data_IF_159443503826
#
_entry.id   IF_159443503826
#
_cell.length_a   1.000
_cell.length_b   1.000
_cell.length_c   1.000
_cell.angle_alpha   90.00
_cell.angle_beta   90.00
_cell.angle_gamma   90.00
#
_symmetry.space_group_name_H-M   'P 1'
#
loop_
_entity.id
_entity.type
_entity.pdbx_description
1 polymer ?
#
# COMPACT_ATOMS: atom_id res chain seq x y z
N UNK A 1 36.15 -9.32 -33.32
CA UNK A 1 34.84 -9.63 -32.30
C UNK A 1 33.54 -9.13 -32.60
N UNK A 2 32.56 -9.63 -33.20
CA UNK A 2 31.72 -9.08 -34.07
C UNK A 2 30.81 -8.15 -32.43
N UNK A 3 30.14 -7.40 -33.61
CA UNK A 3 29.23 -6.05 -32.89
C UNK A 3 28.23 -6.48 -31.96
N UNK A 4 28.40 -7.75 -32.18
CA UNK A 4 26.63 -8.49 -30.84
C UNK A 4 27.68 -8.80 -29.91
N UNK A 5 28.71 -9.69 -29.60
CA UNK A 5 29.35 -9.89 -29.23
C UNK A 5 30.00 -8.53 -28.55
N UNK A 6 30.31 -7.56 -28.78
CA UNK A 6 30.75 -6.32 -28.23
C UNK A 6 29.51 -5.79 -27.29
N UNK A 7 28.52 -6.06 -28.23
CA UNK A 7 27.51 -5.38 -27.20
C UNK A 7 27.08 -6.26 -26.33
N UNK A 8 26.96 -7.23 -26.18
CA UNK A 8 26.44 -8.41 -25.25
C UNK A 8 27.81 -8.07 -23.66
N UNK A 9 29.16 -7.92 -24.09
CA UNK A 9 30.06 -7.52 -23.23
C UNK A 9 29.80 -6.11 -22.48
N UNK A 10 29.02 -5.18 -23.23
CA UNK A 10 28.90 -3.55 -22.76
C UNK A 10 27.56 -3.89 -21.79
N UNK A 11 26.89 -5.02 -22.81
CA UNK A 11 25.36 -5.02 -21.74
C UNK A 11 25.60 -5.40 -20.42
N UNK A 12 26.36 -6.57 -20.48
CA UNK A 12 26.94 -7.33 -18.78
C UNK A 12 28.07 -6.07 -18.03
N UNK A 13 28.33 -5.64 -19.04
CA UNK A 13 29.03 -4.34 -18.13
C UNK A 13 28.12 -3.29 -17.55
N UNK A 14 26.75 -3.06 -18.26
CA UNK A 14 25.71 -1.87 -17.73
C UNK A 14 26.00 -0.61 -18.36
N UNK A 15 27.03 -0.80 -19.88
CA UNK A 15 27.10 0.23 -20.45
C UNK A 15 25.90 0.78 -20.89
N UNK A 16 25.85 2.46 -21.03
CA UNK A 16 24.78 2.88 -21.50
C UNK A 16 24.58 2.57 -23.23
N UNK A 17 23.16 2.62 -23.62
CA UNK A 17 22.56 2.38 -25.13
C UNK A 17 23.44 2.96 -25.95
N UNK A 18 23.48 4.30 -25.28
CA UNK A 18 24.18 5.33 -26.62
C UNK A 18 25.80 4.95 -26.13
N UNK A 19 25.92 4.61 -25.88
CA UNK A 19 27.90 4.32 -25.62
C UNK A 19 28.39 2.86 -26.97
N UNK A 20 27.32 1.83 -26.49
CA UNK A 20 27.25 0.68 -27.01
C UNK A 20 26.80 1.07 -28.82
N UNK A 21 25.93 1.59 -29.20
CA UNK A 21 25.15 2.32 -30.50
C UNK A 21 26.84 3.20 -30.90
N UNK A 22 27.27 3.46 -30.18
CA UNK A 22 28.66 4.35 -31.24
C UNK A 22 29.81 3.52 -30.90
N UNK A 23 30.44 2.53 -30.23
CA UNK A 23 30.97 1.35 -30.06
C UNK A 23 30.48 0.01 -31.45
N UNK A 24 29.27 0.30 -31.66
CA UNK A 24 28.91 -1.26 -32.33
C UNK A 24 28.21 -0.56 -33.68
N UNK A 25 27.55 0.25 -33.97
CA UNK A 25 27.25 0.81 -34.91
C UNK A 25 25.36 0.16 -35.13
N UNK A 26 24.86 -0.37 -33.90
CA UNK A 26 23.97 -1.24 -33.35
C UNK A 26 22.81 -0.12 -33.21
N UNK A 27 21.11 -0.43 -33.84
CA UNK A 27 20.51 0.46 -33.46
C UNK A 27 19.99 0.33 -32.03
N UNK A 28 19.49 1.42 -31.45
CA UNK A 28 18.82 1.11 -30.09
C UNK A 28 17.77 0.07 -29.84
N UNK A 29 17.47 -0.13 -30.82
CA UNK A 29 16.19 -1.37 -30.91
C UNK A 29 16.80 -2.60 -30.98
N UNK A 30 17.64 -2.85 -32.03
CA UNK A 30 18.78 -4.03 -31.83
C UNK A 30 19.65 -4.26 -30.30
N UNK A 31 19.55 -3.19 -29.97
CA UNK A 31 20.67 -3.22 -28.20
C UNK A 31 19.32 -3.75 -27.35
N UNK A 32 18.69 -3.49 -27.54
CA UNK A 32 17.24 -3.55 -27.02
C UNK A 32 16.81 -5.29 -27.09
N UNK A 33 16.31 -5.37 -28.20
CA UNK A 33 16.20 -7.42 -28.41
C UNK A 33 17.32 -7.89 -28.05
N UNK A 34 18.66 -7.65 -28.39
CA UNK A 34 19.75 -8.19 -27.70
C UNK A 34 19.62 -8.51 -26.27
N UNK A 35 19.36 -7.14 -25.65
CA UNK A 35 19.51 -7.09 -24.11
C UNK A 35 18.60 -8.31 -23.48
N UNK A 36 16.98 -8.17 -24.04
CA UNK A 36 15.91 -9.10 -24.15
C UNK A 36 16.49 -10.71 -23.97
N UNK A 37 16.83 -11.24 -25.64
CA UNK A 37 17.23 -12.33 -25.59
C UNK A 37 18.23 -13.06 -24.69
N UNK A 38 19.28 -12.07 -23.71
CA UNK A 38 19.69 -12.66 -23.14
C UNK A 38 19.79 -12.23 -21.55
N UNK A 39 18.35 -11.86 -21.43
CA UNK A 39 17.61 -11.71 -19.88
C UNK A 39 18.22 -10.73 -19.08
N UNK A 40 19.22 -9.41 -19.47
CA UNK A 40 19.91 -8.86 -19.39
C UNK A 40 18.74 -7.51 -19.31
N UNK A 41 17.55 -7.18 -19.31
CA UNK A 41 16.36 -6.73 -19.65
C UNK A 41 15.74 -5.47 -18.05
N UNK A 42 16.27 -7.19 -17.15
CA UNK A 42 15.54 -7.09 -16.02
C UNK A 42 16.00 -5.56 -14.97
N UNK A 43 17.01 -5.62 -15.06
CA UNK A 43 17.56 -4.66 -13.82
C UNK A 43 17.26 -3.27 -14.44
N UNK A 44 16.93 -2.62 -15.44
CA UNK A 44 16.39 -1.39 -16.11
C UNK A 44 14.89 -1.47 -15.28
N UNK A 45 14.45 -2.26 -15.15
CA UNK A 45 12.91 -2.30 -14.36
C UNK A 45 13.49 -2.33 -12.62
N UNK A 46 13.94 -2.39 -11.99
CA UNK A 46 14.68 -2.73 -10.78
C UNK A 46 14.91 -0.88 -10.02
N UNK A 47 15.20 -0.08 -10.87
CA UNK A 47 15.30 1.65 -10.92
C UNK A 47 13.55 1.89 -10.61
N UNK A 48 12.71 1.30 -10.58
CA UNK A 48 11.46 2.35 -10.05
C UNK A 48 10.58 1.25 -8.92
N UNK A 49 11.00 1.22 -8.22
CA UNK A 49 9.93 0.40 -7.02
C UNK A 49 8.31 0.79 -7.03
N UNK A 50 8.15 1.44 -7.84
CA UNK A 50 6.47 1.44 -8.52
C UNK A 50 6.01 0.76 -9.25
N UNK A 51 6.12 -0.48 -9.45
CA UNK A 51 5.88 -1.77 -10.67
C UNK A 51 6.49 -3.19 -10.30
N UNK A 52 6.48 -3.38 -9.00
CA UNK A 52 6.60 -4.71 -8.66
C UNK A 52 5.14 -4.95 -8.31
N UNK A 53 4.92 -5.84 -8.99
CA UNK A 53 3.65 -6.77 -9.69
C UNK A 53 2.75 -6.52 -10.72
N UNK A 54 3.19 -5.45 -11.51
CA UNK A 54 2.51 -5.18 -12.77
C UNK A 54 3.15 -6.39 -13.77
N UNK A 55 2.16 -6.88 -14.83
CA UNK A 55 2.60 -7.75 -16.09
C UNK A 55 3.08 -7.54 -17.00
N UNK A 56 4.85 -8.08 -16.66
CA UNK A 56 5.47 -7.91 -17.73
C UNK A 56 5.71 -7.39 -18.96
N UNK A 57 4.59 -8.04 -19.33
CA UNK A 57 4.05 -8.43 -21.33
C UNK A 57 3.44 -6.66 -21.10
N UNK A 58 2.44 -5.94 -20.53
CA UNK A 58 1.85 -5.05 -20.11
C UNK A 58 3.39 -3.69 -19.92
N UNK A 59 3.94 -3.22 -19.24
CA UNK A 59 5.20 -2.72 -19.25
C UNK A 59 6.41 -3.25 -20.99
N UNK A 60 6.15 -4.22 -21.02
CA UNK A 60 6.92 -3.99 -22.57
C UNK A 60 5.94 -3.75 -23.61
N UNK A 61 4.87 -3.43 -23.99
CA UNK A 61 3.45 -3.00 -24.97
C UNK A 61 3.55 -1.38 -24.39
N UNK A 62 3.89 -1.01 -23.38
CA UNK A 62 3.72 0.38 -23.40
C UNK A 62 5.14 0.85 -23.93
N UNK A 63 6.43 0.26 -23.90
CA UNK A 63 7.66 0.51 -23.75
C UNK A 63 7.68 0.78 -25.64
N UNK A 64 7.07 -0.60 -26.68
CA UNK A 64 7.08 -0.38 -27.61
C UNK A 64 6.12 0.08 -28.24
N UNK A 65 5.22 1.42 -27.94
CA UNK A 65 3.98 2.09 -28.24
C UNK A 65 4.42 3.43 -27.59
N UNK A 66 5.96 3.61 -26.81
CA UNK A 66 6.46 4.81 -26.47
C UNK A 66 7.61 4.82 -27.83
N UNK A 67 8.18 3.91 -28.08
CA UNK A 67 9.18 3.57 -29.34
C UNK A 67 7.80 3.64 -30.84
N UNK A 68 7.21 3.53 -30.61
CA UNK A 68 6.32 3.62 -32.19
C UNK A 68 6.21 5.48 -32.62
N UNK A 69 5.75 5.75 -31.07
CA UNK A 69 4.97 7.47 -31.24
C UNK A 69 6.13 7.97 -31.38
N UNK A 70 7.50 7.64 -31.22
CA UNK A 70 8.77 8.38 -31.09
C UNK A 70 8.87 8.68 -32.66
N UNK A 71 9.03 6.86 -33.59
CA UNK A 71 9.74 6.81 -34.29
C UNK A 71 8.67 6.32 -35.71
N UNK A 72 7.78 6.50 -35.47
CA UNK A 72 6.71 6.33 -36.83
C UNK A 72 6.75 7.29 -37.81
N UNK A 73 7.27 7.22 -39.13
CA UNK A 73 6.80 8.32 -39.82
C UNK A 73 5.13 8.86 -39.84
N UNK A 74 4.58 7.99 -40.42
CA UNK A 74 2.83 8.23 -40.02
C UNK A 74 2.33 8.69 -38.99
N UNK A 75 1.65 9.93 -39.29
CA UNK A 75 0.91 10.89 -38.19
C UNK A 75 -0.35 9.98 -37.28
N UNK A 76 -1.06 8.90 -38.08
CA UNK A 76 -2.23 7.82 -37.87
C UNK A 76 -1.73 7.25 -36.94
N UNK A 77 -0.45 6.29 -37.02
CA UNK A 77 0.05 5.44 -36.13
C UNK A 77 0.45 6.15 -34.79
N UNK A 78 1.16 7.14 -34.86
CA UNK A 78 1.69 7.82 -33.51
C UNK A 78 0.80 8.38 -32.96
N UNK A 79 -0.75 8.97 -32.89
CA UNK A 79 -2.24 9.13 -32.79
C UNK A 79 -2.73 7.61 -31.77
N UNK A 80 -2.64 6.72 -32.62
CA UNK A 80 -3.09 5.42 -32.05
C UNK A 80 -2.12 4.62 -31.00
N UNK A 81 -0.77 4.90 -31.20
CA UNK A 81 -0.11 4.64 -30.30
C UNK A 81 -0.15 5.08 -28.94
N UNK A 82 -0.32 7.08 -29.07
CA UNK A 82 -0.45 7.49 -28.03
C UNK A 82 -1.77 7.08 -27.23
N UNK A 83 -2.89 6.85 -28.04
CA UNK A 83 -4.07 6.37 -27.28
C UNK A 83 -3.88 4.84 -26.60
N UNK A 84 -3.50 4.55 -27.21
CA UNK A 84 -3.34 2.77 -26.68
C UNK A 84 -2.48 3.29 -25.49
N UNK A 85 -1.01 3.50 -25.62
CA UNK A 85 -0.42 4.00 -23.80
C UNK A 85 -1.29 4.74 -23.26
N UNK A 86 -2.68 5.62 -23.57
CA UNK A 86 -3.06 5.91 -22.45
C UNK A 86 -3.95 5.07 -21.66
N UNK A 87 -4.57 3.86 -22.54
CA UNK A 87 -5.50 2.66 -21.77
C UNK A 87 -4.53 2.21 -21.32
N UNK A 88 -3.58 1.67 -22.21
CA UNK A 88 -2.64 0.55 -21.43
C UNK A 88 -2.05 1.29 -19.94
N UNK A 89 -1.51 2.68 -19.89
CA UNK A 89 -1.75 3.42 -18.35
C UNK A 89 -2.47 2.92 -17.39
N UNK A 90 -3.60 3.52 -17.90
CA UNK A 90 -5.06 3.64 -17.18
C UNK A 90 -4.85 1.99 -16.50
N UNK A 91 -4.75 1.15 -17.05
CA UNK A 91 -5.12 -0.09 -16.89
C UNK A 91 -4.07 -0.82 -16.04
N UNK A 92 -2.42 -0.53 -15.89
CA UNK A 92 -1.76 -0.69 -15.22
C UNK A 92 -1.72 0.19 -13.96
N UNK A 93 -2.74 1.61 -13.89
CA UNK A 93 -2.83 1.84 -12.86
C UNK A 93 -3.99 1.45 -12.28
N UNK A 94 -4.93 0.99 -12.93
CA UNK A 94 -5.96 0.10 -11.72
C UNK A 94 -5.31 -1.15 -11.76
N UNK A 95 -4.47 -2.24 -12.32
CA UNK A 95 -3.95 -3.37 -11.48
C UNK A 95 -2.76 -2.72 -10.26
N UNK A 96 -2.29 -1.71 -10.05
CA UNK A 96 -1.62 -1.43 -9.37
C UNK A 96 -2.39 -1.36 -7.80
N UNK A 97 -3.49 -0.44 -8.17
CA UNK A 97 -4.54 0.11 -6.88
C UNK A 97 -5.02 -1.41 -6.67
N UNK A 98 -5.58 -2.38 -7.41
CA UNK A 98 -6.23 -3.69 -6.69
C UNK A 98 -5.07 -4.53 -6.06
N UNK A 99 -3.63 -4.29 -6.18
CA UNK A 99 -2.51 -5.23 -5.61
C UNK A 99 -2.21 -4.31 -4.69
N UNK A 100 -1.94 -3.14 -4.36
CA UNK A 100 -2.25 -1.92 -3.19
C UNK A 100 -3.48 -2.47 -2.13
N UNK A 101 -4.30 -2.58 -2.79
CA UNK A 101 -5.54 -2.75 -2.27
C UNK A 101 -5.60 -3.91 -1.03
N UNK A 102 -5.97 -5.11 -2.17
CA UNK A 102 -5.43 -6.77 -1.45
C UNK A 102 -4.59 -6.43 -1.02
N UNK A 103 -3.20 -5.88 -0.78
CA UNK A 103 -2.33 -5.65 0.16
C UNK A 103 -2.33 -5.14 1.48
N UNK A 104 -3.63 -4.11 1.46
CA UNK A 104 -3.91 -3.62 2.57
C UNK A 104 -5.14 -4.36 3.09
N UNK A 105 -6.18 -4.83 2.78
CA UNK A 105 -6.89 -5.84 2.79
C UNK A 105 -6.23 -7.27 3.68
N UNK A 106 -5.72 -8.15 3.36
CA UNK A 106 -4.46 -8.81 3.89
C UNK A 106 -3.88 -8.71 5.13
N UNK A 107 -3.24 -7.41 5.58
CA UNK A 107 -2.74 -6.76 6.29
C UNK A 107 -3.85 -6.20 7.62
N UNK A 108 -4.98 -5.94 7.17
CA UNK A 108 -6.00 -5.97 8.12
C UNK A 108 -6.69 -7.33 8.83
N UNK A 109 -6.51 -8.62 7.75
CA UNK A 109 -6.85 -9.98 8.33
C UNK A 109 -6.03 -10.41 9.18
N UNK A 110 -4.77 -10.07 8.87
CA UNK A 110 -3.25 -10.31 10.10
C UNK A 110 -4.08 -9.47 11.23
N UNK A 111 -3.89 -8.45 11.21
CA UNK A 111 -3.90 -7.64 12.56
C UNK A 111 -5.23 -7.82 13.04
N UNK A 112 -6.38 -8.34 12.46
CA UNK A 112 -7.63 -8.87 13.24
C UNK A 112 -7.43 -10.20 14.18
N UNK A 113 -6.56 -11.17 13.24
CA UNK A 113 -6.30 -11.92 13.68
C UNK A 113 -5.13 -12.44 15.04
N UNK A 114 -3.94 -11.04 14.98
CA UNK A 114 -3.20 -10.93 16.42
C UNK A 114 -4.45 -10.35 17.01
N UNK A 115 -5.25 -9.40 16.81
CA UNK A 115 -6.19 -8.60 17.97
C UNK A 115 -6.70 -9.89 18.66
N UNK A 116 -7.09 -10.75 17.81
CA UNK A 116 -8.28 -11.71 18.48
C UNK A 116 -7.30 -12.52 19.32
N UNK A 117 -5.98 -13.24 18.81
CA UNK A 117 -5.34 -14.05 19.95
C UNK A 117 -4.84 -13.32 21.17
N UNK A 118 -4.30 -12.33 20.94
CA UNK A 118 -3.96 -11.25 22.02
C UNK A 118 -5.26 -11.41 22.99
N UNK A 119 -6.43 -10.64 22.33
CA UNK A 119 -7.67 -10.60 23.28
C UNK A 119 -8.24 -12.49 23.90
N UNK A 120 -7.78 -13.19 23.02
CA UNK A 120 -8.11 -14.40 24.03
C UNK A 120 -7.27 -15.11 25.09
N UNK A 121 -6.33 -14.64 24.68
CA UNK A 121 -5.05 -14.86 25.67
C UNK A 121 -5.03 -13.65 26.64
N UNK A 122 -5.45 -12.29 26.91
CA UNK A 122 -5.77 -11.83 27.64
C UNK A 122 -7.39 -12.07 28.92
N UNK A 123 -7.94 -12.73 28.22
CA UNK A 123 -9.63 -13.43 28.78
C UNK A 123 -9.22 -14.48 29.52
N UNK A 124 -8.03 -15.38 29.27
CA UNK A 124 -7.81 -16.25 29.66
C UNK A 124 -7.06 -16.16 30.87
N UNK A 125 -6.08 -15.13 30.98
CA UNK A 125 -5.54 -14.29 32.40
C UNK A 125 -6.79 -14.04 33.50
N UNK A 126 -7.83 -13.88 33.25
CA UNK A 126 -8.58 -13.51 33.89
C UNK A 126 -8.87 -11.77 34.40
N UNK A 127 -10.19 -11.71 35.02
CA UNK A 127 -10.05 -10.12 35.41
C UNK A 127 -9.34 -9.87 36.61
N UNK A 128 -8.89 -10.99 37.28
CA UNK A 128 -8.68 -11.00 38.31
C UNK A 128 -7.32 -10.15 38.76
N UNK A 129 -6.66 -10.11 37.59
CA UNK A 129 -5.60 -9.89 37.19
C UNK A 129 -5.30 -7.93 36.75
N UNK A 130 -6.46 -7.59 36.10
CA UNK A 130 -6.26 -6.02 36.29
C UNK A 130 -6.71 -5.23 37.73
N UNK A 131 -7.84 -5.74 38.17
CA UNK A 131 -7.84 -5.63 39.81
C UNK A 131 -6.50 -5.67 40.59
N UNK A 132 -5.35 -6.57 40.90
CA UNK A 132 -4.73 -6.69 41.61
C UNK A 132 -3.60 -5.80 41.09
N UNK A 133 -3.61 -5.25 39.26
CA UNK A 133 -2.74 -4.12 39.19
C UNK A 133 -3.58 -2.30 40.11
N UNK A 134 -4.97 -2.61 39.59
CA UNK A 134 -5.26 -1.30 40.28
C UNK A 134 -5.34 -1.59 41.80
N UNK A 135 -5.55 -2.32 42.37
CA UNK A 135 -5.28 -2.63 44.16
C UNK A 135 -3.86 -2.19 44.78
N UNK A 136 -3.02 -2.69 43.64
CA UNK A 136 -1.67 -1.77 43.73
C UNK A 136 -1.30 -0.28 43.44
N UNK A 137 -1.62 0.07 42.51
CA UNK A 137 -1.55 1.15 41.95
C UNK A 137 -2.58 2.06 43.51
N UNK A 138 -3.51 1.98 43.58
CA UNK A 138 -4.41 2.59 44.59
C UNK A 138 -3.45 2.23 45.92
N UNK A 139 -2.86 1.32 46.30
CA UNK A 139 -1.73 1.50 47.66
C UNK A 139 -0.57 2.20 46.72
N UNK A 140 -0.33 2.07 45.79
CA UNK A 140 1.18 3.75 45.63
C UNK A 140 0.61 5.06 45.58
N UNK A 141 -1.12 4.93 45.93
CA UNK A 141 -1.21 6.47 45.87
C UNK A 141 -1.40 7.06 44.30
N UNK A 142 -1.63 5.95 43.15
CA UNK A 142 -1.53 6.27 41.70
C UNK A 142 -3.26 6.62 41.91
N UNK A 143 -3.90 7.49 40.94
CA UNK A 143 -4.63 7.51 40.41
C UNK A 143 -5.45 6.56 39.02
N UNK A 144 -6.37 5.84 39.54
CA UNK A 144 -6.93 4.42 38.11
C UNK A 144 -8.22 4.69 38.69
N UNK A 145 -8.84 4.77 37.25
CA UNK A 145 -10.38 4.47 37.48
C UNK A 145 -10.66 3.05 37.87
N UNK A 146 -11.82 3.13 38.57
CA UNK A 146 -12.96 1.80 38.80
C UNK A 146 -12.66 0.34 38.24
N UNK A 147 -13.44 1.58 36.84
CA UNK A 147 -13.52 0.68 35.46
C UNK A 147 -12.87 0.79 34.10
N UNK A 148 -12.64 0.10 33.45
CA UNK A 148 -11.96 0.54 32.04
C UNK A 148 -10.67 0.18 31.37
N UNK A 149 -9.77 0.92 30.41
CA UNK A 149 -8.24 0.12 30.36
C UNK A 149 -7.15 1.00 31.16
N UNK A 150 -6.52 0.07 31.70
CA UNK A 150 -5.48 0.74 33.02
C UNK A 150 -4.46 1.91 32.19
N UNK A 151 -3.97 2.93 32.25
CA UNK A 151 -2.96 3.62 31.26
C UNK A 151 -1.17 3.07 31.66
N UNK A 152 -0.90 3.14 30.32
CA UNK A 152 0.36 2.90 29.77
C UNK A 152 1.61 2.81 31.16
N UNK A 153 1.12 4.31 31.78
CA UNK A 153 2.20 4.39 32.79
C UNK A 153 2.13 3.47 34.01
N UNK A 154 0.81 3.09 34.48
CA UNK A 154 0.34 2.39 35.64
C UNK A 154 0.92 1.01 35.41
N UNK A 155 0.76 0.48 34.01
CA UNK A 155 1.41 -0.66 33.37
C UNK A 155 2.94 -0.61 33.68
N UNK A 156 3.46 -0.01 33.37
CA UNK A 156 4.79 0.21 33.02
C UNK A 156 5.65 0.50 34.40
N UNK A 157 4.96 1.21 35.63
CA UNK A 157 5.26 1.12 36.93
C UNK A 157 5.20 0.00 37.64
N UNK A 158 3.86 -0.64 37.18
CA UNK A 158 3.70 -1.97 38.17
C UNK A 158 4.45 -3.54 37.70
N UNK A 159 4.93 -3.28 36.36
CA UNK A 159 5.93 -4.31 35.99
C UNK A 159 7.40 -3.73 36.47
N UNK A 160 7.94 -2.79 36.61
CA UNK A 160 9.38 -2.04 36.82
C UNK A 160 9.20 -3.34 38.65
N UNK A 161 8.27 -2.78 38.91
CA UNK A 161 8.19 -3.21 40.53
C UNK A 161 8.26 -4.41 41.16
N UNK A 162 7.61 -5.37 39.87
CA UNK A 162 7.60 -6.53 40.13
C UNK A 162 8.02 -7.85 38.91
N UNK A 163 9.19 -6.88 37.97
CA UNK A 163 9.96 -7.68 37.49
C UNK A 163 11.02 -8.81 37.32
N UNK A 164 10.72 -9.30 38.88
CA UNK A 164 11.93 -9.98 40.04
C UNK A 164 10.87 -10.79 40.63
N UNK A 165 9.65 -10.69 40.56
CA UNK A 165 8.86 -11.08 41.63
C UNK A 165 8.78 -12.89 40.60
N UNK A 166 8.43 -14.03 42.18
CA UNK A 166 7.97 -15.07 41.68
C UNK A 166 6.79 -15.41 41.82
N UNK A 167 6.09 -14.37 42.56
CA UNK A 167 4.52 -14.58 42.62
C UNK A 167 3.73 -14.98 41.24
N UNK A 168 3.13 -15.86 41.10
CA UNK A 168 2.27 -16.38 39.56
C UNK A 168 1.66 -15.32 39.32
N UNK A 169 0.28 -14.64 40.70
CA UNK A 169 -0.51 -13.64 40.22
C UNK A 169 -0.15 -12.46 39.98
N UNK A 170 1.46 -12.48 40.33
CA UNK A 170 2.08 -10.91 39.67
C UNK A 170 2.44 -11.08 38.07
N UNK A 171 3.13 -12.44 38.04
CA UNK A 171 3.59 -12.95 36.74
C UNK A 171 2.20 -12.61 35.94
N UNK A 172 1.44 -13.12 36.12
CA UNK A 172 0.26 -13.03 35.07
C UNK A 172 -0.18 -11.52 35.00
N UNK A 173 -0.03 -10.94 35.79
CA UNK A 173 -0.06 -8.96 35.51
C UNK A 173 0.49 -8.80 34.47
N UNK A 174 2.10 -8.95 34.65
CA UNK A 174 2.66 -8.49 33.97
C UNK A 174 2.38 -9.00 32.37
N UNK A 175 1.72 -10.12 32.31
CA UNK A 175 1.74 -10.44 31.21
C UNK A 175 0.40 -9.59 30.30
N UNK A 176 -0.70 -9.77 31.48
CA UNK A 176 -1.59 -9.38 31.06
C UNK A 176 -1.64 -7.51 30.32
N UNK A 177 -0.75 -7.01 31.24
CA UNK A 177 -0.50 -5.65 30.82
C UNK A 177 0.28 -5.71 29.78
N UNK A 178 1.43 -6.21 29.40
CA UNK A 178 1.85 -6.72 27.79
C UNK A 178 0.91 -6.56 26.78
N UNK A 179 0.22 -7.79 27.11
CA UNK A 179 -1.67 -7.93 26.31
C UNK A 179 -1.99 -7.26 25.91
N UNK A 180 -2.26 -5.68 26.91
CA UNK A 180 -3.44 -4.53 26.48
C UNK A 180 -2.49 -3.91 26.06
N UNK A 181 -1.28 -3.55 26.14
CA UNK A 181 0.00 -2.49 25.53
C UNK A 181 -0.13 -3.19 23.98
N UNK A 182 -0.06 -4.51 23.51
CA UNK A 182 -0.20 -5.16 22.17
C UNK A 182 -1.79 -4.75 21.61
N UNK A 183 -2.33 -5.11 22.54
CA UNK A 183 -3.96 -4.82 21.65
C UNK A 183 -4.62 -3.30 21.38
N UNK A 184 -3.73 -2.48 22.51
CA UNK A 184 -3.73 -1.05 21.91
C UNK A 184 -2.73 -0.50 20.69
N UNK A 185 -2.08 -1.33 20.54
CA UNK A 185 -0.83 -0.49 19.58
C UNK A 185 -1.57 -1.67 18.35
N UNK A 186 -2.33 -2.51 17.98
CA UNK A 186 -2.58 -3.57 17.32
C UNK A 186 -4.15 -2.77 16.42
N UNK A 187 -4.81 -1.84 17.65
CA UNK A 187 -5.91 -1.43 17.56
C UNK A 187 -5.79 -0.30 16.73
N UNK A 188 -4.42 0.27 17.16
CA UNK A 188 -3.93 1.96 16.09
C UNK A 188 -3.37 1.75 14.60
N UNK A 189 -3.02 0.39 14.36
CA UNK A 189 -2.87 -0.22 13.33
C UNK A 189 -3.71 -0.37 12.17
N UNK A 190 -4.66 -1.19 13.23
CA UNK A 190 -6.08 -1.45 11.80
C UNK A 190 -6.40 -0.36 11.74
N UNK A 191 -6.56 1.14 12.62
CA UNK A 191 -7.31 2.56 12.29
C UNK A 191 -6.93 3.09 10.96
N UNK A 192 -4.76 2.86 11.34
CA UNK A 192 -3.97 3.31 10.22
C UNK A 192 -3.84 2.57 8.80
N UNK A 193 -4.23 1.39 8.35
CA UNK A 193 -4.89 0.36 7.78
C UNK A 193 -5.77 1.30 7.12
N UNK A 194 -6.90 1.02 7.45
CA UNK A 194 -8.36 1.16 7.34
C UNK A 194 -7.97 2.80 6.07
N UNK A 195 -7.58 3.87 6.74
CA UNK A 195 -7.29 5.20 6.66
C UNK A 195 -7.03 5.00 5.16
N UNK A 196 -5.49 3.99 4.82
CA UNK A 196 -5.09 3.66 3.74
C UNK A 196 -6.08 3.02 2.62
N UNK A 197 -6.91 2.05 3.22
CA UNK A 197 -8.05 1.44 1.86
C UNK A 197 -9.00 2.34 1.60
N UNK A 198 -9.18 3.29 2.47
CA UNK A 198 -10.14 4.17 2.43
C UNK A 198 -9.65 5.23 1.24
N UNK A 199 -8.11 5.54 1.36
CA UNK A 199 -7.63 6.42 0.62
C UNK A 199 -7.56 5.51 -1.05
N UNK A 200 -7.22 4.70 -1.16
CA UNK A 200 -7.43 4.08 -1.80
C UNK A 200 -8.74 3.43 -3.18
N UNK A 201 -9.51 3.18 -2.22
CA UNK A 201 -11.14 3.06 -2.83
C UNK A 201 -12.26 3.79 -2.71
N UNK A 202 -11.89 5.08 -1.76
CA UNK A 202 -13.30 6.34 -2.23
C UNK A 202 -12.56 7.38 -2.79
N UNK A 203 -12.68 8.00 -3.43
CA UNK A 203 -12.83 9.85 -4.34
C UNK A 203 -12.75 10.26 -3.21
N UNK A 204 -11.36 11.34 -3.54
CA UNK A 204 -11.04 12.52 -2.53
C UNK A 204 -12.60 12.88 -2.07
N UNK A 205 -12.82 13.59 -0.74
CA UNK A 205 -14.00 14.13 -0.32
C UNK A 205 -14.24 15.27 -1.30
N UNK A 206 -13.19 16.16 -1.56
CA UNK A 206 -13.35 17.51 -2.20
C UNK A 206 -13.42 17.70 -3.85
N UNK A 207 -13.42 15.96 -4.57
CA UNK A 207 -13.97 15.85 -5.66
C UNK A 207 -15.55 15.71 -5.96
N UNK A 208 -16.10 14.87 -4.55
CA UNK A 208 -17.41 14.44 -4.47
C UNK A 208 -18.25 15.60 -4.09
N UNK A 209 -17.61 16.47 -3.46
CA UNK A 209 -18.17 17.86 -3.20
C UNK A 209 -18.69 18.62 -4.02
N UNK A 210 -17.51 18.55 -4.83
CA UNK A 210 -17.51 19.43 -6.18
C UNK A 210 -18.37 19.13 -7.03
N UNK A 211 -18.31 17.87 -7.68
CA UNK A 211 -19.17 17.18 -8.39
C UNK A 211 -20.56 17.10 -7.87
N UNK A 212 -21.09 16.94 -6.42
CA UNK A 212 -22.12 17.28 -5.71
C UNK A 212 -23.17 18.62 -6.12
N UNK A 213 -22.39 19.53 -5.71
CA UNK A 213 -22.52 21.26 -6.29
C UNK A 213 -22.46 21.09 -7.36
N UNK A 214 -22.24 20.71 -8.37
CA UNK A 214 -22.45 20.66 -9.86
C UNK A 214 -24.04 19.85 -9.92
N UNK A 215 -24.03 18.91 -9.29
CA UNK A 215 -25.38 18.40 -9.62
C UNK A 215 -26.30 19.06 -9.24
N UNK A 216 -26.02 20.41 -8.31
CA UNK A 216 -27.20 21.05 -7.15
C UNK A 216 -27.62 20.17 -6.36
N UNK A 217 -26.45 19.27 -5.61
CA UNK A 217 -27.02 18.46 -4.51
C UNK A 217 -26.40 19.31 -3.24
N UNK A 218 -27.14 19.21 -2.03
CA UNK A 218 -26.88 20.06 -0.63
C UNK A 218 -25.99 18.94 -0.33
N UNK A 219 -24.47 19.53 -0.33
CA UNK A 219 -23.71 19.38 0.68
C UNK A 219 -23.01 19.49 1.89
N UNK A 220 -22.70 19.09 2.92
CA UNK A 220 -22.21 20.15 3.25
C UNK A 220 -20.79 20.57 3.32
N UNK A 221 -20.11 21.62 3.76
CA UNK A 221 -18.35 22.18 3.20
C UNK A 221 -17.83 21.60 4.29
N UNK A 222 -17.83 20.96 5.51
CA UNK A 222 -17.38 20.18 6.48
C UNK A 222 -17.88 19.09 7.01
N UNK A 223 -17.24 17.86 7.45
CA UNK A 223 -18.06 16.73 7.93
C UNK A 223 -17.38 15.87 7.28
N UNK A 224 -17.94 14.03 7.46
CA UNK A 224 -18.35 13.19 6.70
C UNK A 224 -19.47 13.13 5.72
N UNK A 225 -18.64 12.99 4.32
CA UNK A 225 -19.64 12.51 3.17
C UNK A 225 -20.42 11.51 3.14
N UNK A 226 -21.70 11.75 3.33
CA UNK A 226 -22.71 10.48 2.92
C UNK A 226 -22.33 9.61 1.88
N UNK A 227 -22.26 8.34 2.25
CA UNK A 227 -21.87 7.24 1.85
C UNK A 227 -22.78 7.15 0.28
N UNK A 228 -23.98 7.65 0.08
CA UNK A 228 -24.62 7.65 -1.41
C UNK A 228 -24.20 8.34 -2.10
N UNK A 229 -23.49 9.02 -1.79
CA UNK A 229 -22.96 10.74 -2.61
C UNK A 229 -21.65 9.83 -2.87
N UNK A 230 -20.94 9.53 -1.94
CA UNK A 230 -19.22 8.58 -2.60
C UNK A 230 -20.06 7.33 -3.72
N UNK A 231 -20.51 6.70 -3.76
CA UNK A 231 -21.51 5.59 -4.42
C UNK A 231 -22.50 6.34 -6.10
N UNK A 232 -23.20 7.56 -5.91
CA UNK A 232 -23.19 8.23 -6.65
C UNK A 232 -21.77 8.76 -7.59
N UNK A 233 -21.21 9.21 -7.16
CA UNK A 233 -20.24 9.53 -7.78
C UNK A 233 -19.43 8.66 -8.45
N UNK A 234 -19.09 7.39 -8.08
CA UNK A 234 -18.83 6.59 -8.81
C UNK A 234 -19.47 5.67 -9.65
N UNK A 235 -20.48 5.92 -10.10
CA UNK A 235 -21.58 4.97 -10.71
C UNK A 235 -21.53 6.39 -12.00
N UNK A 236 -21.27 7.73 -11.75
CA UNK A 236 -21.12 8.42 -12.44
C UNK A 236 -19.85 8.52 -13.48
N UNK A 237 -18.67 8.47 -12.56
CA UNK A 237 -17.45 8.03 -13.43
C UNK A 237 -17.35 6.92 -13.83
N UNK A 238 -17.96 5.94 -13.79
CA UNK A 238 -18.64 4.73 -14.47
C UNK A 238 -18.93 4.60 -15.67
N UNK A 239 -20.02 5.74 -15.70
CA UNK A 239 -20.77 5.78 -16.76
C UNK A 239 -19.87 6.77 -17.83
N UNK A 240 -19.66 7.62 -17.51
CA UNK A 240 -18.55 8.48 -18.23
C UNK A 240 -17.55 8.14 -18.89
N UNK A 241 -16.61 6.50 -18.09
CA UNK A 241 -15.67 6.11 -19.12
C UNK A 241 -16.16 5.62 -20.09
N UNK A 242 -17.78 4.48 -19.87
CA UNK A 242 -17.98 3.59 -21.12
C UNK A 242 -18.76 4.67 -22.35
N UNK A 243 -19.19 5.78 -21.65
CA UNK A 243 -19.23 6.96 -22.87
C UNK A 243 -18.21 7.24 -23.70
N UNK A 244 -16.97 7.61 -22.86
CA UNK A 244 -15.86 7.81 -23.92
C UNK A 244 -14.92 6.70 -24.99
N UNK A 245 -15.53 5.24 -24.29
CA UNK A 245 -14.89 4.35 -25.04
C UNK A 245 -15.99 3.95 -26.39
N UNK A 246 -17.59 3.89 -26.02
CA UNK A 246 -18.18 3.91 -27.76
C UNK A 246 -17.55 4.55 -28.69
#
# INVERSE_FOLDING_TARGET
MSPRDTALLMLKGRRAPGEIQRATGMSTGQIAALAEVQGLSQTAARSGGFLTGIDPTLIRGLAALMWAEQNAGHQRVRRQAARVRELLGELAGYQSRMIAENGIRSELTEINRKLNTAQSKLSRLGASTALLIRDWAEKQGMTVSPSGVLSADVIDAFEYNHQHTNQLDQRRAITAARLQREIASLKRSRTAARRRLDSLTNPPAAEVRAWAQQQGLAVSVAGQMPAYLIEAYKDHQAKAMSEQAG
#
